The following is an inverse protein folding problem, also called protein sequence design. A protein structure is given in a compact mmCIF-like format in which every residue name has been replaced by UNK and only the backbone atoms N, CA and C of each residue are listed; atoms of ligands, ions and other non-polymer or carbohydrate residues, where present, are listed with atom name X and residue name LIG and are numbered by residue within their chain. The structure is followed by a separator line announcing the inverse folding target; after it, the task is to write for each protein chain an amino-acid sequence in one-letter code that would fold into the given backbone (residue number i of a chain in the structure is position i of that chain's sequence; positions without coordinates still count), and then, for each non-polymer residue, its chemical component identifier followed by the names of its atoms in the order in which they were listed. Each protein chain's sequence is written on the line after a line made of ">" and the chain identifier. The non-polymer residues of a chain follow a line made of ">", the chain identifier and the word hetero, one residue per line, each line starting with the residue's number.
data_IF_980483097814
#
_entry.id   IF_980483097814
#
_cell.length_a   1.000
_cell.length_b   1.000
_cell.length_c   1.000
_cell.angle_alpha   90.00
_cell.angle_beta   90.00
_cell.angle_gamma   90.00
#
_symmetry.space_group_name_H-M   'P 1'
#
loop_
_entity.id
_entity.type
_entity.pdbx_description
1 polymer ?
#
# COMPACT_ATOMS: atom_id res chain seq x y z
N UNK A 1 4.33 16.51 3.02
CA UNK A 1 3.81 15.74 1.74
C UNK A 1 3.79 14.36 2.76
N UNK A 2 1.92 14.18 2.48
CA UNK A 2 1.19 12.72 3.36
C UNK A 2 1.56 11.65 2.46
N UNK A 3 2.09 10.50 2.85
CA UNK A 3 2.19 9.56 2.46
C UNK A 3 0.87 8.71 3.04
N UNK A 4 -0.14 8.41 1.61
CA UNK A 4 -1.26 7.66 1.69
C UNK A 4 -1.54 6.46 0.83
N UNK A 5 -1.82 5.90 1.11
CA UNK A 5 -2.32 4.49 1.02
C UNK A 5 -3.24 4.01 1.24
N UNK A 6 -4.12 4.06 0.03
CA UNK A 6 -5.60 3.47 -0.98
C UNK A 6 -6.02 2.11 -0.59
N UNK A 7 -6.40 1.00 -0.13
CA UNK A 7 -7.40 -0.38 -1.15
C UNK A 7 -8.49 -0.42 -1.28
N UNK A 8 -8.97 -0.91 -2.23
CA UNK A 8 -9.92 -0.84 -3.02
C UNK A 8 -10.47 -2.32 -2.86
N UNK A 9 -11.40 -2.92 -2.81
CA UNK A 9 -12.25 -4.48 -3.44
C UNK A 9 -13.66 -3.99 -3.39
N UNK A 10 -14.61 -5.35 -3.87
CA UNK A 10 -15.34 -5.05 -4.12
C UNK A 10 -16.62 -4.47 -2.89
N UNK A 11 -17.09 -3.29 -3.34
CA UNK A 11 -17.71 -2.67 -2.32
C UNK A 11 -17.19 -2.17 -1.02
N UNK A 12 -15.72 -1.90 -1.15
CA UNK A 12 -15.25 -1.05 -0.03
C UNK A 12 -14.19 -0.28 -0.84
N UNK A 13 -13.65 0.72 -0.07
CA UNK A 13 -12.51 1.65 -0.08
C UNK A 13 -12.08 2.35 0.94
N UNK A 14 -10.76 2.11 1.19
CA UNK A 14 -10.10 2.55 2.53
C UNK A 14 -8.96 3.35 2.23
N UNK A 15 -8.95 4.28 3.10
CA UNK A 15 -7.35 4.94 2.97
C UNK A 15 -6.89 4.91 4.62
N UNK A 16 -5.89 5.35 4.21
CA UNK A 16 -4.57 5.21 5.54
C UNK A 16 -3.52 5.97 5.17
N UNK A 17 -3.44 7.19 6.28
CA UNK A 17 -2.22 7.73 6.42
C UNK A 17 -1.18 6.59 7.00
N UNK A 18 0.14 6.83 5.91
CA UNK A 18 1.06 6.15 6.55
C UNK A 18 2.16 7.02 7.24
N UNK A 19 2.45 7.27 8.36
CA UNK A 19 3.71 7.94 8.90
C UNK A 19 5.26 7.68 8.74
N UNK A 20 6.17 8.57 8.79
CA UNK A 20 7.43 8.58 8.78
C UNK A 20 7.83 7.97 9.83
N UNK A 21 6.96 7.40 10.74
CA UNK A 21 7.55 6.51 12.04
C UNK A 21 7.31 5.20 11.73
N UNK A 22 6.66 4.29 10.49
CA UNK A 22 6.57 3.41 10.16
C UNK A 22 7.70 2.87 9.34
N UNK A 23 8.71 2.24 9.86
CA UNK A 23 9.79 2.33 9.24
C UNK A 23 9.84 1.19 8.28
N UNK A 24 8.47 0.01 8.13
CA UNK A 24 8.13 -0.15 7.04
C UNK A 24 7.25 -0.72 6.49
N UNK A 25 7.14 0.50 5.99
CA UNK A 25 5.71 0.57 5.13
C UNK A 25 4.95 -0.66 4.51
N UNK A 26 5.45 -1.65 4.05
CA UNK A 26 5.82 -3.30 3.35
C UNK A 26 5.04 -3.68 4.60
N UNK A 27 5.58 -4.04 5.62
CA UNK A 27 4.33 -4.41 6.87
C UNK A 27 3.31 -3.85 6.75
N UNK A 28 3.23 -2.20 7.32
CA UNK A 28 2.18 -1.92 7.02
C UNK A 28 0.97 -2.05 6.50
N UNK A 29 1.50 -2.44 4.60
CA UNK A 29 0.35 -3.09 3.63
C UNK A 29 -0.04 -4.01 3.72
N UNK A 30 1.09 -4.97 4.51
CA UNK A 30 0.91 -6.26 5.11
C UNK A 30 -0.29 -6.83 5.76
N UNK A 31 -0.40 -5.53 6.91
CA UNK A 31 -1.49 -5.35 7.64
C UNK A 31 -2.85 -5.43 7.48
N UNK A 32 -2.13 -4.64 6.81
CA UNK A 32 -3.69 -4.25 5.82
C UNK A 32 -4.90 -5.04 4.89
N UNK A 33 -3.49 -5.51 3.87
CA UNK A 33 -4.10 -6.53 2.92
C UNK A 33 -4.78 -7.79 4.36
N UNK A 34 -4.06 -7.88 4.96
CA UNK A 34 -4.47 -9.26 5.88
C UNK A 34 -6.00 -8.86 6.38
N UNK A 35 -6.32 -7.99 6.53
CA UNK A 35 -7.79 -7.25 7.52
C UNK A 35 -8.64 -6.74 6.15
N UNK A 36 -8.11 -7.21 4.77
CA UNK A 36 -9.06 -6.48 4.21
C UNK A 36 -9.14 -7.91 2.74
N UNK A 37 -9.46 -9.05 3.12
CA UNK A 37 -9.04 -9.93 2.41
C UNK A 37 -9.51 -10.02 0.94
N UNK A 38 -10.68 -9.00 0.60
CA UNK A 38 -11.40 -9.20 -0.61
C UNK A 38 -10.44 -7.84 -1.65
N UNK A 39 -9.63 -7.26 -0.93
CA UNK A 39 -8.62 -6.40 -2.00
C UNK A 39 -8.33 -6.49 -3.59
N UNK A 40 -8.27 -5.75 -4.02
CA UNK A 40 -8.46 -5.91 -5.59
C UNK A 40 -7.29 -4.95 -6.15
N UNK A 41 -7.22 -3.98 -5.54
CA UNK A 41 -6.42 -2.96 -5.82
C UNK A 41 -5.49 -2.27 -4.88
N UNK A 42 -3.90 -1.58 -4.92
CA UNK A 42 -3.75 -0.84 -4.06
C UNK A 42 -3.51 0.29 -4.87
N UNK A 43 -3.35 1.46 -4.26
CA UNK A 43 -2.87 2.63 -4.33
C UNK A 43 -2.05 3.56 -3.48
N UNK A 44 -0.44 3.60 -3.77
CA UNK A 44 0.41 4.17 -2.72
C UNK A 44 1.09 5.31 -3.34
N UNK A 45 0.62 6.59 -2.53
CA UNK A 45 1.68 7.90 -2.92
C UNK A 45 2.42 7.75 -2.02
N UNK A 46 3.73 8.09 -2.66
CA UNK A 46 5.41 8.15 -1.77
C UNK A 46 6.22 8.61 -2.83
N UNK A 47 7.15 9.42 -2.10
CA UNK A 47 8.31 9.77 -2.68
C UNK A 47 9.55 9.26 -2.53
N UNK A 48 9.99 8.29 -1.40
CA UNK A 48 10.90 7.54 -1.01
C UNK A 48 11.06 6.07 -1.93
N UNK A 49 11.92 5.80 -2.76
CA UNK A 49 12.22 4.45 -3.24
C UNK A 49 12.24 3.56 -2.70
N UNK A 50 12.75 3.54 -1.20
CA UNK A 50 13.10 2.61 -0.57
C UNK A 50 11.53 1.88 0.11
N UNK A 51 10.79 3.01 -0.03
CA UNK A 51 9.38 2.63 0.71
C UNK A 51 8.42 2.30 -0.20
N UNK A 52 8.52 2.41 -1.48
CA UNK A 52 8.43 1.60 -2.75
C UNK A 52 8.68 0.87 -2.73
N UNK A 53 9.97 -0.12 -2.77
CA UNK A 53 10.53 -1.15 -2.96
C UNK A 53 10.06 -1.84 -1.86
N UNK A 54 10.11 -1.63 -0.39
CA UNK A 54 9.62 -2.50 0.44
C UNK A 54 7.80 -2.94 0.24
N UNK A 55 6.96 -2.30 -0.56
CA UNK A 55 5.69 -2.51 -0.93
C UNK A 55 5.50 -3.44 -2.04
N UNK A 56 6.50 -2.64 -2.71
CA UNK A 56 6.29 -3.79 -3.84
C UNK A 56 7.19 -5.32 -3.53
N UNK A 57 7.86 -5.49 -2.71
CA UNK A 57 8.16 -7.03 -1.98
C UNK A 57 7.03 -7.51 -1.47
N UNK A 58 6.37 -7.19 -0.49
CA UNK A 58 4.72 -7.26 0.11
C UNK A 58 4.06 -7.76 -1.42
N UNK A 59 3.69 -6.99 -2.23
CA UNK A 59 2.80 -7.12 -2.99
C UNK A 59 3.08 -8.30 -4.24
N UNK A 60 4.64 -9.05 -3.91
CA UNK A 60 4.52 -10.10 -4.79
C UNK A 60 4.14 -11.56 -4.50
N UNK A 61 3.64 -11.26 -3.46
CA UNK A 61 3.07 -12.26 -2.22
C UNK A 61 1.37 -12.46 -2.49
N UNK A 62 0.85 -11.32 -3.28
CA UNK A 62 -0.07 -10.72 -3.61
C UNK A 62 -0.94 -10.52 -5.11
N UNK A 63 -0.11 -11.76 -5.57
CA UNK A 63 -0.01 -11.19 -7.42
C UNK A 63 -1.49 -10.99 -7.93
N UNK A 64 -2.61 -11.56 -7.35
CA UNK A 64 -4.06 -10.90 -7.66
C UNK A 64 -4.49 -9.51 -7.79
N UNK A 65 -3.36 -9.13 -6.87
CA UNK A 65 -4.27 -7.69 -6.64
C UNK A 65 -3.49 -7.00 -7.27
N UNK A 66 -3.95 -5.71 -8.09
CA UNK A 66 -3.10 -5.06 -8.58
C UNK A 66 -3.09 -3.42 -8.10
N UNK A 67 -1.57 -2.92 -8.11
CA UNK A 67 -0.79 -2.23 -7.34
C UNK A 67 -0.37 -0.98 -8.75
N UNK A 68 -0.41 0.06 -7.69
CA UNK A 68 -0.41 1.35 -8.22
C UNK A 68 0.45 2.27 -7.66
N UNK A 69 2.03 2.80 -8.27
CA UNK A 69 2.34 3.65 -7.07
C UNK A 69 2.40 5.06 -7.83
N UNK A 70 2.02 6.07 -7.13
CA UNK A 70 2.26 7.78 -7.57
C UNK A 70 2.84 8.27 -6.91
N UNK A 71 4.45 8.20 -7.23
CA UNK A 71 5.25 9.15 -6.78
C UNK A 71 5.32 10.63 -6.86
N UNK A 72 5.42 10.98 -5.75
CA UNK A 72 5.06 12.45 -5.17
C UNK A 72 5.95 13.32 -5.27
N UNK A 73 6.20 14.19 -5.22
CA UNK A 73 7.48 15.03 -5.30
C UNK A 73 7.27 16.47 -4.15
#
# INVERSE_FOLDING_TARGET
>A
LENILEVFGFKFDDFFLIEDEDRNKGNRLKRILKNHPGCTRVKFWEDKDKHINSVKEVMKDYPEVELEIIKTL
#
